data_IF_196857475565
#
_entry.id   IF_196857475565
#
_cell.length_a   1.000
_cell.length_b   1.000
_cell.length_c   1.000
_cell.angle_alpha   90.00
_cell.angle_beta   90.00
_cell.angle_gamma   90.00
#
_symmetry.space_group_name_H-M   'P 1'
#
loop_
_entity.id
_entity.type
_entity.pdbx_description
1 polymer ?
#
# COMPACT_ATOMS: atom_id res chain seq x y z
N UNK A 1 -9.14 3.76 -9.01
CA UNK A 1 -9.15 4.92 -10.23
C UNK A 1 -10.29 5.18 -11.09
N UNK A 2 -10.18 6.33 -11.50
CA UNK A 2 -11.55 6.73 -12.63
C UNK A 2 -10.68 7.43 -13.85
N UNK A 3 -11.68 7.11 -14.95
CA UNK A 3 -11.16 7.34 -16.45
C UNK A 3 -12.68 7.16 -16.81
N UNK A 4 -12.97 8.78 -17.40
CA UNK A 4 -14.17 8.72 -18.63
C UNK A 4 -15.69 7.95 -17.67
N UNK A 5 -15.72 7.76 -16.20
CA UNK A 5 -16.97 7.10 -15.93
C UNK A 5 -16.52 5.57 -15.68
N UNK A 6 -15.58 4.99 -16.02
CA UNK A 6 -15.35 3.62 -15.55
C UNK A 6 -14.64 3.77 -14.39
N UNK A 7 -14.65 2.97 -13.71
CA UNK A 7 -14.12 2.48 -12.41
C UNK A 7 -13.32 1.09 -12.35
N UNK A 8 -11.87 1.54 -11.57
CA UNK A 8 -11.03 0.62 -11.15
C UNK A 8 -10.99 0.12 -9.72
N UNK A 9 -11.62 -0.80 -8.60
CA UNK A 9 -11.60 -0.49 -7.38
C UNK A 9 -10.38 -1.54 -7.40
N UNK A 10 -9.96 -1.28 -5.98
CA UNK A 10 -8.71 -2.43 -5.36
C UNK A 10 -7.50 -2.84 -5.84
N UNK A 11 -6.82 -1.25 -6.57
CA UNK A 11 -5.41 -1.51 -7.05
C UNK A 11 -4.58 -2.01 -6.31
N UNK A 12 -3.93 -1.20 -5.14
CA UNK A 12 -3.30 -1.17 -4.21
C UNK A 12 -2.09 -2.66 -3.87
N UNK A 13 -2.76 -3.59 -3.85
CA UNK A 13 -2.06 -4.62 -2.90
C UNK A 13 -1.40 -5.09 -4.49
N UNK A 14 -2.05 -5.14 -5.40
CA UNK A 14 -1.46 -5.44 -7.13
C UNK A 14 -0.14 -4.37 -7.51
N UNK A 15 -0.20 -3.34 -7.52
CA UNK A 15 0.23 -1.88 -7.46
C UNK A 15 1.82 -1.81 -6.68
N UNK A 16 1.01 -2.07 -5.32
CA UNK A 16 2.43 -2.44 -4.23
C UNK A 16 3.10 -4.04 -4.48
N UNK A 17 2.78 -5.03 -4.88
CA UNK A 17 3.63 -5.82 -5.71
C UNK A 17 4.33 -5.73 -7.14
N UNK A 18 3.73 -5.20 -7.76
CA UNK A 18 5.01 -4.61 -8.76
C UNK A 18 5.73 -3.75 -8.33
N UNK A 19 5.65 -3.05 -7.82
CA UNK A 19 6.64 -1.78 -7.23
C UNK A 19 7.97 -2.50 -6.21
N UNK A 20 7.01 -3.72 -5.20
CA UNK A 20 8.23 -4.12 -4.88
C UNK A 20 8.89 -5.23 -5.80
N UNK A 21 8.17 -5.95 -6.73
CA UNK A 21 9.27 -6.50 -7.77
C UNK A 21 10.16 -5.54 -8.80
N UNK A 22 10.12 -4.17 -8.63
CA UNK A 22 10.61 -3.82 -9.10
C UNK A 22 10.25 -3.45 -10.80
N UNK A 23 8.90 -3.85 -11.18
CA UNK A 23 8.05 -3.77 -12.40
C UNK A 23 7.97 -2.10 -12.57
N UNK A 24 8.33 -1.71 -13.71
CA UNK A 24 8.19 -0.33 -14.30
C UNK A 24 7.31 -0.57 -15.37
N UNK A 25 6.94 -1.31 -16.17
CA UNK A 25 6.17 -1.45 -17.44
C UNK A 25 5.77 -2.92 -17.36
N UNK A 26 4.05 -2.73 -17.04
CA UNK A 26 3.42 -3.61 -17.97
C UNK A 26 2.10 -3.57 -18.14
N UNK A 27 1.30 -4.29 -18.74
CA UNK A 27 -0.31 -4.19 -18.84
C UNK A 27 -1.29 -4.57 -18.13
N UNK A 28 -2.19 -4.38 -17.12
CA UNK A 28 -3.15 -4.74 -16.44
C UNK A 28 -4.34 -5.36 -17.55
N UNK A 29 -4.53 -6.23 -17.66
CA UNK A 29 -5.80 -6.54 -18.21
C UNK A 29 -7.02 -7.23 -17.13
N UNK A 30 -7.94 -7.08 -16.98
CA UNK A 30 -9.31 -7.16 -16.32
C UNK A 30 -10.93 -7.14 -16.94
N UNK A 31 -11.26 -8.40 -16.77
CA UNK A 31 -12.79 -8.49 -17.52
C UNK A 31 -14.03 -7.90 -16.29
N UNK A 32 -13.60 -7.30 -15.16
CA UNK A 32 -14.37 -6.84 -13.99
C UNK A 32 -13.77 -5.46 -13.43
N UNK A 33 -14.42 -4.92 -12.92
CA UNK A 33 -14.51 -3.23 -12.43
C UNK A 33 -12.97 -3.59 -10.97
N UNK A 34 -13.00 -4.36 -10.17
CA UNK A 34 -12.38 -5.27 -8.98
C UNK A 34 -10.94 -5.30 -9.52
N UNK A 35 -9.63 -5.47 -9.13
CA UNK A 35 -8.23 -6.41 -9.14
C UNK A 35 -9.23 -7.65 -7.73
N UNK A 36 -8.46 -8.69 -8.53
CA UNK A 36 -9.08 -9.56 -7.29
C UNK A 36 -7.99 -9.40 -5.77
N UNK A 37 -8.65 -9.42 -5.21
CA UNK A 37 -8.11 -10.15 -3.56
C UNK A 37 -7.26 -10.73 -2.73
N UNK A 38 -7.20 -11.96 -3.81
CA UNK A 38 -6.74 -12.83 -3.44
C UNK A 38 -6.76 -13.42 -2.01
N UNK A 39 -5.60 -13.38 -1.26
CA UNK A 39 -5.59 -13.71 0.42
C UNK A 39 -6.11 -12.58 1.10
N UNK A 40 -5.64 -11.21 0.61
CA UNK A 40 -5.87 -10.06 1.25
C UNK A 40 -4.61 -9.47 1.14
N UNK A 41 -2.95 -10.10 1.00
CA UNK A 41 -2.18 -9.52 0.95
C UNK A 41 -1.43 -9.25 -0.78
N UNK A 42 -0.25 -9.41 -0.81
CA UNK A 42 0.07 -9.06 -2.66
C UNK A 42 1.44 -10.22 -2.28
N UNK A 43 1.17 -10.98 -1.67
CA UNK A 43 2.19 -12.29 -1.78
C UNK A 43 2.02 -13.02 -3.17
N UNK A 44 0.69 -13.58 -3.27
CA UNK A 44 0.43 -13.92 -4.36
C UNK A 44 0.80 -13.10 -5.36
N UNK A 45 0.33 -12.07 -5.66
CA UNK A 45 0.49 -10.99 -6.93
C UNK A 45 2.37 -11.04 -6.97
N UNK A 46 3.32 -10.99 -5.84
CA UNK A 46 4.58 -10.81 -6.34
C UNK A 46 4.95 -12.26 -6.41
N UNK A 47 4.39 -13.37 -5.92
CA UNK A 47 4.90 -14.55 -6.35
C UNK A 47 5.10 -15.49 -8.02
N UNK A 48 3.55 -14.66 -8.40
CA UNK A 48 3.42 -14.82 -9.62
C UNK A 48 4.26 -14.14 -10.96
N UNK A 49 4.57 -12.40 -10.64
CA UNK A 49 5.26 -11.58 -10.77
C UNK A 49 6.54 -12.65 -10.98
N UNK A 50 7.58 -12.73 -9.80
CA UNK A 50 8.22 -13.59 -9.97
C UNK A 50 8.69 -14.81 -10.72
N UNK A 51 7.77 -15.39 -11.04
CA UNK A 51 7.62 -16.97 -11.76
C UNK A 51 7.35 -16.50 -12.98
N UNK A 52 6.74 -15.51 -13.66
CA UNK A 52 6.91 -14.77 -14.54
C UNK A 52 7.99 -14.11 -15.13
N UNK A 53 8.62 -13.86 -14.19
CA UNK A 53 9.96 -13.03 -14.47
C UNK A 53 10.10 -11.62 -14.94
N UNK A 54 11.45 -10.89 -14.84
CA UNK A 54 11.59 -9.74 -15.13
C UNK A 54 12.33 -9.77 -16.78
N UNK A 55 12.08 -9.10 -17.39
CA UNK A 55 12.33 -8.55 -19.27
C UNK A 55 13.38 -7.20 -19.19
N UNK A 56 14.63 -7.38 -18.68
CA UNK A 56 15.37 -5.67 -18.72
C UNK A 56 14.92 -5.13 -20.48
N UNK A 57 14.84 -3.54 -20.60
CA UNK A 57 14.38 -2.84 -21.14
C UNK A 57 15.74 -1.91 -21.66
N UNK A 58 16.42 -1.85 -22.97
CA UNK A 58 17.44 -0.83 -23.77
C UNK A 58 16.76 0.22 -23.14
N UNK A 59 16.52 1.07 -21.89
CA UNK A 59 16.46 2.33 -21.19
C UNK A 59 16.86 2.63 -19.73
N UNK A 60 17.09 3.43 -19.34
CA UNK A 60 17.90 4.22 -17.75
C UNK A 60 16.65 3.99 -17.68
N UNK A 61 16.25 3.12 -15.96
CA UNK A 61 15.18 3.20 -14.82
C UNK A 61 15.11 4.32 -14.64
N UNK A 62 13.73 5.03 -14.29
CA UNK A 62 13.80 6.84 -14.15
C UNK A 62 12.87 6.66 -12.52
N UNK A 63 14.06 7.57 -11.50
CA UNK A 63 13.26 7.61 -10.36
C UNK A 63 12.95 9.07 -9.84
N UNK A 64 11.33 9.13 -9.56
CA UNK A 64 11.22 10.81 -8.61
C UNK A 64 12.02 11.36 -7.57
N UNK A 65 12.89 11.80 -7.50
CA UNK A 65 13.85 12.49 -6.13
C UNK A 65 12.95 13.57 -5.95
N UNK A 66 13.00 13.19 -4.41
CA UNK A 66 12.12 14.05 -3.25
C UNK A 66 13.20 15.10 -2.81
N UNK A 67 13.37 16.65 -3.12
CA UNK A 67 14.30 17.81 -2.90
C UNK A 67 13.80 18.28 -1.46
N UNK A 68 12.46 18.75 -1.45
CA UNK A 68 12.03 19.45 -0.38
C UNK A 68 11.06 18.12 0.42
N UNK A 69 10.43 18.71 1.62
CA UNK A 69 10.13 18.24 2.71
C UNK A 69 7.68 18.70 1.86
N UNK A 70 7.54 17.35 1.76
CA UNK A 70 6.17 17.88 1.49
C UNK A 70 5.16 17.18 2.55
N UNK A 71 4.18 17.93 2.88
CA UNK A 71 3.66 17.37 3.92
C UNK A 71 1.64 17.90 4.07
N UNK A 72 1.05 16.79 4.10
CA UNK A 72 -0.32 16.89 4.60
C UNK A 72 -0.49 16.53 5.97
N UNK A 73 -1.53 17.21 6.80
CA UNK A 73 -2.51 16.93 7.79
C UNK A 73 -3.83 17.30 7.60
N UNK A 74 -4.27 15.88 8.36
CA UNK A 74 -6.06 16.45 8.25
C UNK A 74 -6.48 15.45 9.59
N UNK A 75 -6.77 16.54 10.40
CA UNK A 75 -7.34 16.10 11.44
C UNK A 75 -5.73 15.17 12.90
N UNK A 76 -6.28 14.22 12.68
CA UNK A 76 -4.96 13.31 13.50
C UNK A 76 -4.39 12.49 12.90
N UNK A 77 -4.73 13.03 11.34
CA UNK A 77 -3.97 12.01 10.24
C UNK A 77 -2.55 12.85 9.34
N UNK A 78 -1.65 12.51 10.10
CA UNK A 78 -0.50 12.92 8.86
C UNK A 78 0.07 12.42 7.90
N UNK A 79 1.04 12.80 7.06
CA UNK A 79 2.00 11.92 6.01
C UNK A 79 2.57 12.81 5.70
N UNK A 80 3.97 12.71 5.49
CA UNK A 80 5.05 13.42 5.23
C UNK A 80 5.88 12.88 4.18
N UNK A 81 6.75 13.31 2.91
CA UNK A 81 7.81 12.80 2.29
C UNK A 81 8.87 13.97 2.30
N UNK A 82 10.20 13.49 3.03
CA UNK A 82 10.86 14.21 2.62
C UNK A 82 12.21 13.09 1.97
N UNK A 83 13.16 14.68 0.96
CA UNK A 83 14.56 13.77 0.57
C UNK A 83 15.49 12.46 1.67
N UNK A 84 15.72 12.05 0.68
CA UNK A 84 16.89 10.35 1.00
C UNK A 84 16.84 10.31 0.07
N UNK A 85 17.95 9.61 0.01
CA UNK A 85 18.57 8.31 -1.24
C UNK A 85 18.24 7.18 -1.42
N UNK A 86 17.89 6.33 -0.49
CA UNK A 86 16.77 5.50 -0.45
C UNK A 86 15.12 5.65 -0.18
N UNK A 87 14.08 4.52 -0.67
CA UNK A 87 12.82 4.55 -0.45
C UNK A 87 12.87 3.73 0.98
N UNK A 88 12.53 4.87 1.84
CA UNK A 88 11.66 4.24 3.44
C UNK A 88 10.49 4.94 3.78
N UNK A 89 9.93 3.80 4.84
CA UNK A 89 8.21 4.26 5.20
C UNK A 89 8.64 4.45 6.46
N UNK A 90 8.14 5.44 7.34
CA UNK A 90 7.94 5.07 8.70
C UNK A 90 6.69 5.01 9.25
N UNK A 91 5.64 4.00 9.31
CA UNK A 91 4.60 3.97 9.49
C UNK A 91 4.09 3.50 11.05
N UNK A 92 3.23 4.68 11.74
CA UNK A 92 2.25 4.61 13.03
C UNK A 92 1.10 4.32 12.77
N UNK A 93 0.55 3.27 13.37
CA UNK A 93 -1.13 3.27 13.60
C UNK A 93 -1.27 3.22 14.79
N UNK A 94 -2.48 3.82 15.14
CA UNK A 94 -2.95 4.15 16.21
C UNK A 94 -4.66 3.63 16.84
N UNK A 95 -5.05 2.31 16.70
CA UNK A 95 -6.08 1.66 17.04
C UNK A 95 -6.33 1.50 18.88
N UNK A 96 -7.82 1.85 18.80
CA UNK A 96 -8.30 1.26 20.11
C UNK A 96 -9.10 0.02 20.00
N UNK A 97 -8.09 -1.23 19.93
CA UNK A 97 -8.18 -2.20 19.53
C UNK A 97 -7.05 -3.34 20.43
N UNK A 98 -7.55 -4.30 21.04
CA UNK A 98 -6.77 -5.22 22.23
C UNK A 98 -5.43 -5.71 21.51
N UNK A 99 -5.90 -6.15 19.97
CA UNK A 99 -4.87 -7.00 18.87
C UNK A 99 -3.90 -5.70 18.26
N UNK A 100 -4.43 -4.58 18.44
CA UNK A 100 -3.58 -3.19 16.97
C UNK A 100 -3.16 -2.66 18.33
N UNK A 101 -4.03 -1.91 19.35
CA UNK A 101 -3.09 -0.91 19.90
C UNK A 101 -1.97 0.26 19.05
N UNK A 102 -1.22 1.14 19.32
CA UNK A 102 -0.22 1.58 18.82
C UNK A 102 0.93 0.57 18.23
N UNK A 103 1.18 0.48 17.30
CA UNK A 103 1.82 0.02 16.47
C UNK A 103 3.19 0.95 15.47
N UNK A 104 4.25 0.32 15.49
CA UNK A 104 5.14 0.95 14.33
C UNK A 104 5.75 0.32 13.72
N UNK A 105 6.47 0.89 12.53
CA UNK A 105 7.14 -0.17 11.49
C UNK A 105 7.54 0.49 11.10
N UNK A 106 9.20 0.52 10.63
CA UNK A 106 9.80 1.11 9.50
C UNK A 106 10.58 0.08 8.20
N UNK A 107 10.07 0.33 7.02
CA UNK A 107 10.62 0.14 6.04
C UNK A 107 11.38 0.15 5.27
N UNK A 108 12.82 -0.07 5.12
CA UNK A 108 13.51 0.20 3.66
C UNK A 108 13.49 -0.74 2.60
N UNK A 109 13.18 -0.24 1.51
CA UNK A 109 13.41 -0.93 0.60
C UNK A 109 15.19 -1.25 0.02
N UNK A 110 15.48 -2.38 0.11
CA UNK A 110 16.86 -3.25 -0.31
C UNK A 110 16.27 -4.27 -1.42
N UNK A 111 16.94 -5.21 -1.76
CA UNK A 111 16.77 -6.30 -2.06
C UNK A 111 16.26 -7.59 -1.64
N UNK A 112 15.02 -7.99 -2.06
CA UNK A 112 14.14 -8.49 -1.82
C UNK A 112 13.19 -8.14 -0.12
N UNK A 113 13.90 -6.76 0.74
CA UNK A 113 12.82 -6.65 1.81
C UNK A 113 11.40 -7.01 1.51
N UNK A 114 10.75 -6.35 0.68
CA UNK A 114 9.41 -6.38 0.21
C UNK A 114 8.91 -8.05 0.34
N UNK A 115 9.54 -8.63 -0.18
CA UNK A 115 8.85 -9.95 0.15
C UNK A 115 9.32 -10.76 1.25
N UNK A 116 10.41 -10.30 1.72
CA UNK A 116 10.29 -10.64 3.49
C UNK A 116 9.69 -9.83 4.40
N UNK A 117 9.01 -8.61 4.08
CA UNK A 117 8.77 -8.00 5.53
C UNK A 117 7.47 -7.77 5.14
N UNK A 118 7.10 -7.19 3.79
CA UNK A 118 5.60 -6.71 3.77
C UNK A 118 4.42 -7.39 2.86
N UNK A 119 5.06 -8.32 1.58
CA UNK A 119 4.38 -8.68 0.86
C UNK A 119 3.37 -9.80 1.39
N UNK A 120 3.24 -10.27 2.37
CA UNK A 120 2.19 -11.29 2.87
C UNK A 120 1.73 -10.60 4.09
N UNK A 121 1.59 -9.24 4.36
CA UNK A 121 0.96 -8.94 4.92
C UNK A 121 -0.87 -8.65 4.77
N UNK A 122 -1.32 -9.21 5.27
CA UNK A 122 -3.01 -9.36 5.04
C UNK A 122 -3.77 -8.02 5.65
N UNK A 123 -4.85 -7.83 4.66
CA UNK A 123 -5.63 -6.41 4.48
C UNK A 123 -6.51 -7.28 6.32
N UNK A 124 -7.50 -6.23 6.49
CA UNK A 124 -7.90 -6.34 7.85
C UNK A 124 -8.93 -5.41 8.06
N UNK A 125 -10.72 -5.95 8.86
CA UNK A 125 -11.87 -5.42 9.14
C UNK A 125 -12.19 -5.68 10.63
N UNK A 126 -13.08 -4.65 10.57
CA UNK A 126 -13.90 -4.97 12.19
C UNK A 126 -14.89 -5.66 11.59
N UNK A 127 -15.94 -6.38 12.63
CA UNK A 127 -16.55 -7.27 12.17
C UNK A 127 -18.39 -5.88 12.29
N UNK A 128 -17.97 -5.16 13.00
CA UNK A 128 -19.03 -4.28 13.30
C UNK A 128 -19.01 -3.45 11.91
N UNK A 129 -18.38 -3.29 11.32
CA UNK A 129 -18.26 -2.32 9.90
C UNK A 129 -18.42 -3.19 8.71
N UNK A 130 -18.61 -3.93 9.05
CA UNK A 130 -18.84 -5.36 7.66
C UNK A 130 -20.50 -5.00 7.84
N UNK A 131 -21.40 -4.90 8.30
CA UNK A 131 -22.63 -4.99 7.94
C UNK A 131 -23.03 -3.69 7.21
N UNK A 132 -22.38 -2.70 7.93
CA UNK A 132 -22.74 -1.78 7.02
C UNK A 132 -22.08 -1.37 5.57
N UNK A 133 -20.59 -1.93 5.47
CA UNK A 133 -20.24 -1.94 3.91
C UNK A 133 -20.74 -2.83 3.10
N UNK A 134 -21.29 -4.46 3.64
CA UNK A 134 -21.98 -5.26 2.63
C UNK A 134 -23.60 -4.06 1.98
N UNK A 135 -24.27 -3.54 3.29
CA UNK A 135 -25.44 -2.82 2.82
C UNK A 135 -25.03 -1.89 2.10
N UNK A 136 -23.72 -0.85 1.79
CA UNK A 136 -23.16 -0.08 1.09
C UNK A 136 -22.87 -0.63 -0.44
N UNK A 137 -22.79 -2.31 -0.59
CA UNK A 137 -22.79 -3.03 -1.81
C UNK A 137 -20.72 -2.97 -1.83
N UNK A 138 -20.55 -2.58 -0.35
CA UNK A 138 -18.97 -2.78 -0.28
C UNK A 138 -18.31 -4.54 0.34
N UNK A 139 -17.41 -4.92 0.29
CA UNK A 139 -16.49 -6.25 1.02
C UNK A 139 -17.56 -6.97 0.72
N UNK A 140 -18.21 -7.65 -0.26
CA UNK A 140 -19.30 -8.07 -0.68
C UNK A 140 -18.27 -9.69 -0.52
N UNK A 141 -17.21 -10.10 -1.44
CA UNK A 141 -16.51 -10.92 -1.29
C UNK A 141 -15.59 -11.20 -0.14
N UNK A 142 -15.58 -10.53 1.13
CA UNK A 142 -14.88 -10.15 1.98
C UNK A 142 -15.42 -11.61 2.70
N UNK A 143 -14.08 -12.86 2.97
CA UNK A 143 -14.01 -13.63 3.93
C UNK A 143 -12.92 -13.87 4.82
N UNK A 144 -12.75 -14.87 6.01
CA UNK A 144 -11.61 -15.32 6.69
C UNK A 144 -10.21 -15.47 5.57
N UNK A 145 -10.80 -16.32 4.97
CA UNK A 145 -9.77 -16.62 3.29
C UNK A 145 -8.75 -15.24 3.05
N UNK A 146 -9.26 -14.01 3.11
CA UNK A 146 -8.85 -13.08 2.26
C UNK A 146 -9.19 -11.97 3.26
N UNK A 147 -9.04 -11.66 4.80
CA UNK A 147 -9.22 -10.66 5.45
C UNK A 147 -8.74 -11.10 6.90
N UNK A 148 -7.92 -10.40 7.50
CA UNK A 148 -7.69 -10.75 9.01
C UNK A 148 -9.87 -10.29 9.75
N UNK A 149 -10.19 -10.62 10.40
CA UNK A 149 -11.43 -10.37 10.69
C UNK A 149 -11.59 -9.95 12.28
N UNK A 150 -11.67 -8.62 12.66
CA UNK A 150 -11.62 -8.29 13.58
C UNK A 150 -13.02 -8.25 14.89
N UNK A 151 -12.88 -9.01 15.86
CA UNK A 151 -14.29 -8.63 16.91
C UNK A 151 -13.81 -7.46 17.62
N UNK A 152 -14.82 -7.09 18.79
CA UNK A 152 -14.56 -5.97 19.65
C UNK A 152 -13.15 -6.22 20.33
N UNK A 153 -13.04 -7.87 20.75
CA UNK A 153 -12.10 -8.16 22.00
C UNK A 153 -11.23 -9.16 21.66
N UNK A 154 -11.14 -9.50 20.07
CA UNK A 154 -10.16 -10.12 19.30
C UNK A 154 -10.21 -10.81 17.47
N UNK A 155 -9.97 -11.73 17.14
CA UNK A 155 -10.06 -11.90 15.73
C UNK A 155 -11.25 -13.03 15.35
N UNK A 156 -11.94 -13.46 13.99
CA UNK A 156 -12.61 -14.66 13.97
C UNK A 156 -11.49 -15.53 13.08
N UNK A 157 -10.45 -15.20 12.59
CA UNK A 157 -9.27 -15.70 11.88
C UNK A 157 -8.63 -17.25 12.96
N UNK A 158 -9.03 -18.60 12.73
CA UNK A 158 -8.10 -19.34 13.55
C UNK A 158 -6.91 -20.15 12.90
N UNK A 159 -6.28 -19.40 12.10
CA UNK A 159 -4.87 -19.23 11.96
C UNK A 159 -4.12 -17.74 13.01
N UNK A 160 -3.38 -18.26 13.27
CA UNK A 160 -2.40 -16.87 13.71
C UNK A 160 -1.67 -15.60 12.69
N UNK A 161 -1.94 -14.49 13.18
CA UNK A 161 -0.72 -13.34 11.93
C UNK A 161 0.09 -13.96 11.60
N UNK A 162 0.65 -13.98 10.88
CA UNK A 162 1.36 -13.60 9.60
C UNK A 162 3.15 -13.17 10.32
N UNK A 163 2.43 -12.13 10.53
CA UNK A 163 3.56 -11.05 11.66
C UNK A 163 2.96 -10.87 13.26
N UNK A 164 3.46 -10.25 13.90
CA UNK A 164 2.92 -10.06 15.22
C UNK A 164 2.75 -8.52 14.63
N UNK A 165 3.17 -8.00 14.18
CA UNK A 165 2.63 -6.46 13.46
C UNK A 165 2.13 -6.71 11.92
N UNK A 166 1.16 -7.64 11.86
CA UNK A 166 0.72 -7.65 10.30
C UNK A 166 0.13 -6.48 9.96
N UNK A 167 -0.80 -5.38 10.95
CA UNK A 167 -1.44 -4.73 10.87
C UNK A 167 -0.88 -3.76 10.65
N UNK A 168 0.36 -3.19 10.81
CA UNK A 168 1.20 -1.41 10.04
C UNK A 168 1.76 -2.34 8.85
N UNK A 169 2.42 -3.79 9.07
CA UNK A 169 3.20 -4.00 7.69
C UNK A 169 2.29 -3.67 6.57
N UNK A 170 0.56 -4.24 6.50
CA UNK A 170 -0.36 -4.10 5.64
C UNK A 170 -0.62 -2.56 5.66
N UNK A 171 -0.45 -1.30 6.31
CA UNK A 171 -0.71 -0.29 6.18
C UNK A 171 0.64 0.24 5.60
N UNK A 172 2.06 -0.31 5.47
CA UNK A 172 2.69 0.08 4.25
C UNK A 172 2.73 -0.72 3.18
N UNK A 173 2.38 -1.54 2.91
CA UNK A 173 1.92 -2.24 2.10
C UNK A 173 0.70 -1.36 0.89
N UNK A 174 -0.11 -0.71 1.27
CA UNK A 174 -1.35 -0.07 1.11
C UNK A 174 -0.51 1.16 0.83
N UNK A 175 0.33 2.05 1.50
CA UNK A 175 1.34 3.35 1.37
C UNK A 175 2.07 3.22 -0.01
N UNK A 176 2.71 1.92 -0.11
CA UNK A 176 3.67 1.60 -1.07
C UNK A 176 3.06 1.32 -2.84
N UNK A 177 1.71 0.75 -2.76
CA UNK A 177 0.80 1.00 -3.62
C UNK A 177 0.40 1.65 -3.73
N UNK A 178 -0.68 2.81 -3.09
CA UNK A 178 -0.89 3.90 -3.27
C UNK A 178 0.43 4.89 -4.05
N UNK A 179 1.58 5.28 -3.32
CA UNK A 179 2.83 5.78 -3.93
C UNK A 179 3.36 5.39 -5.11
N UNK A 180 2.89 3.97 -5.68
CA UNK A 180 3.20 4.02 -7.21
C UNK A 180 2.19 4.44 -8.37
N UNK A 181 1.33 5.08 -7.70
CA UNK A 181 0.27 5.78 -8.54
C UNK A 181 0.96 7.02 -9.04
N UNK A 182 2.41 7.54 -8.64
CA UNK A 182 3.21 8.97 -8.85
C UNK A 182 3.28 7.88 -10.46
N UNK A 183 3.72 6.64 -11.01
CA UNK A 183 3.99 5.99 -11.59
C UNK A 183 5.48 5.89 -12.40
N UNK A 184 6.14 6.30 -11.20
CA UNK A 184 8.21 6.24 -11.09
C UNK A 184 8.17 5.92 -9.60
N UNK A 185 9.51 4.96 -9.96
CA UNK A 185 9.77 4.79 -7.95
C UNK A 185 10.30 6.19 -7.63
N UNK A 186 10.15 6.14 -6.01
CA UNK A 186 10.84 7.11 -5.21
C UNK A 186 11.49 7.08 -4.41
N UNK A 187 12.79 8.18 -4.60
CA UNK A 187 13.55 7.88 -3.54
C UNK A 187 13.60 9.34 -2.44
N UNK A 188 13.06 9.14 -1.63
CA UNK A 188 12.58 9.39 -0.23
C UNK A 188 12.05 9.45 0.85
N UNK A 189 11.92 9.32 2.25
CA UNK A 189 11.75 9.02 2.97
C UNK A 189 10.18 9.20 3.30
N UNK A 190 9.05 8.49 3.03
CA UNK A 190 7.76 8.66 4.37
C UNK A 190 7.95 8.51 5.40
N UNK A 191 6.89 9.53 6.04
CA UNK A 191 7.07 9.18 7.74
C UNK A 191 4.82 9.05 7.49
N UNK A 192 4.11 8.45 7.94
CA UNK A 192 2.97 8.71 8.08
C UNK A 192 2.31 8.01 9.24
N UNK A 193 1.40 8.81 9.75
CA UNK A 193 0.65 8.39 11.11
C UNK A 193 -0.93 8.63 10.62
N UNK A 194 -1.37 7.33 11.45
CA UNK A 194 -2.83 6.89 11.21
C UNK A 194 -3.83 7.47 9.70
N UNK A 195 -2.64 7.25 8.88
CA UNK A 195 -3.06 7.58 6.93
C UNK A 195 -3.57 6.48 6.87
N UNK A 196 -4.42 6.90 5.73
CA UNK A 196 -5.28 6.10 4.77
C UNK A 196 -5.46 6.75 3.16
N UNK A 197 -6.04 5.94 2.92
CA UNK A 197 -5.55 6.44 0.90
C UNK A 197 -5.87 7.72 0.62
N UNK A 198 -6.69 8.46 1.03
CA UNK A 198 -7.47 9.35 1.12
C UNK A 198 -6.11 10.66 1.42
N UNK A 199 -5.38 10.38 2.50
CA UNK A 199 -4.29 11.19 2.90
C UNK A 199 -3.19 10.90 2.09
N UNK A 200 -2.80 9.16 1.25
CA UNK A 200 -1.56 9.08 0.32
C UNK A 200 -2.10 10.29 -1.12
N UNK A 201 -3.32 9.87 -1.28
CA UNK A 201 -3.57 10.73 -2.82
C UNK A 201 -3.40 11.90 -2.52
N UNK A 202 -3.78 12.44 -1.19
CA UNK A 202 -3.52 14.54 -1.05
C UNK A 202 -1.85 14.41 -1.02
N UNK A 203 -1.25 13.69 -0.46
CA UNK A 203 0.01 13.56 -0.42
C UNK A 203 0.76 13.81 -1.83
N UNK A 204 0.66 12.96 -2.47
CA UNK A 204 1.52 12.12 -4.05
C UNK A 204 0.67 13.85 -4.43
N UNK A 205 -0.78 13.88 -4.69
CA UNK A 205 -1.22 15.07 -5.54
C UNK A 205 -0.19 16.35 -5.01
N UNK A 206 -0.15 16.45 -3.59
CA UNK A 206 0.39 17.68 -3.33
C UNK A 206 2.09 18.15 -3.65
N UNK A 207 2.88 16.56 -3.70
CA UNK A 207 4.40 16.74 -4.56
C UNK A 207 4.39 16.84 -5.63
N UNK A 208 3.54 16.07 -6.55
CA UNK A 208 3.24 16.49 -8.26
C UNK A 208 3.27 17.21 -8.34
N UNK A 209 2.20 18.50 -8.12
CA UNK A 209 1.73 19.71 -7.97
C UNK A 209 2.83 20.47 -7.70
N UNK A 210 3.76 20.21 -6.71
CA UNK A 210 4.98 20.96 -6.32
C UNK A 210 5.91 20.90 -6.75
N UNK A 211 6.18 21.28 -8.16
CA UNK A 211 7.40 21.18 -9.30
C UNK A 211 8.92 21.32 -8.84
N UNK A 212 8.82 22.48 -7.25
CA UNK A 212 9.97 22.52 -7.07
C UNK A 212 11.12 20.89 -6.34
N UNK A 213 10.09 20.62 -5.48
CA UNK A 213 10.00 19.68 -4.54
C UNK A 213 10.06 18.32 -5.10
N UNK A 214 10.50 17.85 -6.07
CA UNK A 214 11.36 17.09 -6.76
C UNK A 214 11.90 16.86 -8.23
N UNK A 215 12.31 16.34 -8.48
CA UNK A 215 13.13 15.84 -10.01
C UNK A 215 13.35 14.48 -10.69
N UNK A 216 13.04 14.55 -11.91
CA UNK A 216 13.33 13.06 -12.40
C UNK A 216 15.09 12.87 -12.27
N UNK A 217 15.70 11.65 -12.04
CA UNK A 217 17.03 11.08 -11.86
C UNK A 217 16.70 9.76 -12.98
N UNK A 218 17.98 9.42 -13.11
CA UNK A 218 18.49 8.20 -13.76
C UNK A 218 19.42 7.24 -13.50
#
# INVERSE_FOLDING_TARGET
LVRRGVVLSTCEHLLSALRGADVDNCFIDLDNIEIPILDGSSENFYELIAEAGIAEQDAPRRYLKVRERVEIEQGDRRMSIEPAEDFSIECVIDFNHPFINRQSFTFTADNGSYGREIASARTFGFTEEIEMLRKANLALGGSLDNAIVLTPDGMLNETPLRFDDEFVRHKILDIIGDVALVGLPVLGKITAEKSGHAVHAALMSKLLKTESSWKIVE
#
